data_IF_693098620196
#
_entry.id   IF_693098620196
#
_cell.length_a   1.000
_cell.length_b   1.000
_cell.length_c   1.000
_cell.angle_alpha   90.00
_cell.angle_beta   90.00
_cell.angle_gamma   90.00
#
_symmetry.space_group_name_H-M   'P 1'
#
loop_
_entity.id
_entity.type
_entity.pdbx_description
1 polymer ?
#
# COMPACT_ATOMS: atom_id res chain seq x y z
N UNK A 1 23.19 -10.51 -3.93
CA UNK A 1 22.02 -10.63 -2.97
C UNK A 1 21.45 -12.27 -3.80
N UNK A 2 21.91 -13.36 -2.85
CA UNK A 2 20.77 -14.57 -3.52
C UNK A 2 19.22 -14.27 -3.57
N UNK A 3 18.63 -14.23 -4.79
CA UNK A 3 17.42 -14.30 -4.63
C UNK A 3 16.77 -14.95 -3.71
N UNK A 4 15.57 -14.34 -2.67
CA UNK A 4 14.80 -14.93 -2.19
C UNK A 4 14.04 -16.48 -3.25
N UNK A 5 13.83 -17.60 -2.34
CA UNK A 5 13.36 -18.61 -2.83
C UNK A 5 11.88 -18.06 -3.61
N UNK A 6 11.39 -18.58 -4.73
CA UNK A 6 10.12 -18.22 -5.31
C UNK A 6 8.98 -19.31 -3.98
N UNK A 7 9.03 -19.84 -3.21
CA UNK A 7 8.45 -20.53 -2.08
C UNK A 7 8.25 -19.41 -1.39
N UNK A 8 9.24 -18.96 -0.82
CA UNK A 8 9.65 -17.84 0.63
C UNK A 8 8.63 -16.47 -0.28
N UNK A 9 8.82 -16.11 -1.32
CA UNK A 9 8.07 -14.95 -1.88
C UNK A 9 6.20 -15.27 -2.22
N UNK A 10 5.96 -16.42 -2.31
CA UNK A 10 4.92 -17.35 -2.43
C UNK A 10 4.17 -16.90 -1.13
N UNK A 11 4.68 -17.48 -0.04
CA UNK A 11 4.06 -17.40 1.29
C UNK A 11 4.15 -16.19 2.10
N UNK A 12 4.63 -14.99 1.55
CA UNK A 12 4.63 -13.81 1.89
C UNK A 12 3.42 -13.18 0.90
N UNK A 13 3.13 -13.50 -0.38
CA UNK A 13 2.23 -12.95 -0.98
C UNK A 13 1.07 -13.31 -0.38
N UNK A 14 1.11 -14.81 -0.45
CA UNK A 14 -0.25 -15.74 0.59
C UNK A 14 -0.68 -15.08 1.73
N UNK A 15 -0.02 -14.80 2.22
CA UNK A 15 0.26 -14.07 3.78
C UNK A 15 -0.40 -12.60 3.90
N UNK A 16 -0.03 -11.90 2.82
CA UNK A 16 -0.32 -10.28 2.56
C UNK A 16 -1.87 -10.22 2.18
N UNK A 17 -2.49 -11.10 0.80
CA UNK A 17 -3.79 -11.77 0.67
C UNK A 17 -4.82 -12.44 1.76
N UNK A 18 -4.43 -12.95 2.36
CA UNK A 18 -5.55 -13.30 3.40
C UNK A 18 -5.51 -11.83 4.53
N UNK A 19 -4.57 -11.25 4.52
CA UNK A 19 -4.63 -9.89 5.31
C UNK A 19 -5.71 -9.03 4.95
N UNK A 20 -5.70 -9.35 3.45
CA UNK A 20 -6.50 -7.91 2.58
C UNK A 20 -7.95 -8.43 2.92
N UNK A 21 -8.12 -10.17 2.63
CA UNK A 21 -9.31 -10.60 2.99
C UNK A 21 -9.86 -10.75 4.24
N UNK A 22 -9.02 -10.80 4.96
CA UNK A 22 -9.53 -10.18 6.75
C UNK A 22 -9.85 -9.14 7.00
N UNK A 23 -9.15 -8.11 6.15
CA UNK A 23 -9.81 -6.50 6.81
C UNK A 23 -11.07 -5.96 5.75
N UNK A 24 -11.31 -6.76 4.53
CA UNK A 24 -12.36 -5.93 3.66
C UNK A 24 -12.85 -6.67 2.46
N UNK A 25 -12.67 -8.39 2.74
CA UNK A 25 -12.88 -9.31 2.22
C UNK A 25 -12.84 -9.02 0.20
N UNK A 26 -11.64 -8.28 0.35
CA UNK A 26 -11.15 -8.11 -1.32
C UNK A 26 -9.91 -7.97 -1.34
N UNK A 27 -9.10 -7.47 -2.57
CA UNK A 27 -7.49 -7.25 -2.56
C UNK A 27 -7.73 -5.75 -2.64
N UNK A 28 -6.83 -5.22 -1.84
CA UNK A 28 -6.20 -3.98 -2.40
C UNK A 28 -6.68 -3.02 -3.80
N UNK A 29 -6.45 -3.71 -4.17
CA UNK A 29 -6.25 -3.56 -5.81
C UNK A 29 -7.98 -2.84 -6.41
N UNK A 30 -8.89 -3.48 -5.91
CA UNK A 30 -10.20 -3.56 -5.48
C UNK A 30 -11.05 -2.75 -4.99
N UNK A 31 -10.09 -1.59 -3.83
CA UNK A 31 -10.80 -0.55 -3.11
C UNK A 31 -11.24 0.45 -4.13
N UNK A 32 -12.20 0.83 -3.55
CA UNK A 32 -13.14 2.22 -4.05
C UNK A 32 -12.53 3.31 -3.22
N UNK A 33 -12.98 4.64 -3.19
CA UNK A 33 -12.55 5.58 -2.90
C UNK A 33 -12.92 6.12 -1.40
N UNK A 34 -14.16 5.39 -0.70
CA UNK A 34 -14.57 5.20 0.61
C UNK A 34 -13.57 4.49 1.23
N UNK A 35 -13.31 3.15 0.60
CA UNK A 35 -12.70 2.15 1.04
C UNK A 35 -10.86 2.42 1.32
N UNK A 36 -10.53 3.44 0.48
CA UNK A 36 -9.10 3.55 0.26
C UNK A 36 -8.89 4.66 1.54
N UNK A 37 -9.74 5.90 1.85
CA UNK A 37 -9.78 6.78 2.92
C UNK A 37 -10.29 6.09 4.01
N UNK A 38 -10.94 4.26 4.39
CA UNK A 38 -10.80 3.62 5.45
C UNK A 38 -9.86 3.09 5.82
N UNK A 39 -8.86 2.06 4.90
CA UNK A 39 -8.28 1.00 4.40
C UNK A 39 -6.70 1.29 4.85
N UNK A 40 -6.60 2.72 4.04
CA UNK A 40 -5.22 3.07 3.70
C UNK A 40 -4.68 5.14 3.98
N UNK A 41 -5.31 4.49 5.82
CA UNK A 41 -5.13 6.00 6.37
C UNK A 41 -3.52 5.91 6.73
N UNK A 42 -3.23 7.83 7.04
CA UNK A 42 -1.67 7.92 6.36
C UNK A 42 -1.50 8.72 8.21
N UNK A 43 -0.69 8.79 8.62
CA UNK A 43 -0.21 9.81 9.84
C UNK A 43 -0.42 10.96 9.11
N UNK A 44 -0.54 12.20 9.34
CA UNK A 44 -0.71 13.84 9.43
C UNK A 44 0.89 13.82 8.59
N UNK A 45 2.05 13.83 8.46
CA UNK A 45 2.81 13.86 8.28
C UNK A 45 3.33 12.64 7.01
N UNK A 46 2.70 12.21 7.04
CA UNK A 46 3.07 10.88 5.95
C UNK A 46 2.16 11.41 4.66
N UNK A 47 0.39 11.98 5.09
CA UNK A 47 -0.07 12.78 4.12
C UNK A 47 0.25 13.74 3.46
N UNK A 48 0.41 14.67 4.23
CA UNK A 48 1.23 15.68 3.53
C UNK A 48 2.64 15.77 2.67
N UNK A 49 3.88 14.69 3.17
CA UNK A 49 4.86 15.25 2.08
C UNK A 49 4.43 14.14 0.91
N UNK A 50 3.05 12.80 0.77
CA UNK A 50 2.67 12.67 -0.47
C UNK A 50 2.28 13.34 -1.43
N UNK A 51 1.26 14.51 -0.85
CA UNK A 51 0.93 15.41 -1.25
C UNK A 51 1.48 16.35 -2.40
N UNK A 52 2.97 16.83 -1.42
CA UNK A 52 3.80 17.89 -1.63
C UNK A 52 4.43 16.97 -3.12
N UNK A 53 4.66 15.77 -3.24
CA UNK A 53 5.35 14.60 -3.86
C UNK A 53 4.59 14.62 -4.91
N UNK A 54 3.39 14.28 -4.69
CA UNK A 54 2.93 14.13 -5.83
C UNK A 54 2.31 15.55 -6.94
N UNK A 55 2.23 16.73 -6.31
CA UNK A 55 2.11 17.87 -6.65
C UNK A 55 3.38 18.14 -7.69
N UNK A 56 4.61 17.98 -6.64
CA UNK A 56 5.73 17.77 -7.75
C UNK A 56 6.05 17.16 -8.94
N UNK A 57 5.35 16.11 -8.85
CA UNK A 57 5.78 15.00 -9.83
C UNK A 57 4.43 14.87 -11.00
N UNK A 58 3.07 16.17 -10.57
CA UNK A 58 2.45 16.52 -11.76
C UNK A 58 1.38 15.64 -11.52
N UNK A 59 1.14 14.29 -10.51
CA UNK A 59 0.04 13.32 -10.42
C UNK A 59 -0.97 13.23 -10.15
N UNK A 60 -2.08 12.73 -11.18
CA UNK A 60 -3.56 13.01 -10.46
C UNK A 60 -4.25 12.30 -10.03
N UNK A 61 -4.93 12.87 -9.23
CA UNK A 61 -5.90 12.13 -8.19
C UNK A 61 -5.98 10.78 -8.16
N UNK A 62 -6.17 9.42 -9.28
CA UNK A 62 -6.19 8.64 -9.40
C UNK A 62 -4.59 8.15 -9.44
N UNK A 63 -4.00 8.82 -9.84
CA UNK A 63 -2.08 8.20 -9.68
C UNK A 63 -2.34 8.21 -8.16
N UNK A 64 -2.50 9.11 -7.25
CA UNK A 64 -2.45 8.57 -5.96
C UNK A 64 -3.08 7.92 -5.02
N UNK A 65 -4.21 7.63 -5.42
CA UNK A 65 -4.86 6.31 -5.08
C UNK A 65 -5.02 4.89 -5.74
N UNK A 66 -4.01 4.95 -6.37
CA UNK A 66 -3.31 3.81 -7.24
C UNK A 66 -1.77 3.29 -6.18
N UNK A 67 -1.53 4.79 -5.87
CA UNK A 67 -0.16 4.54 -5.11
C UNK A 67 -0.71 4.31 -3.97
N UNK A 68 -1.61 4.46 -3.13
CA UNK A 68 -2.08 4.13 -1.46
C UNK A 68 -2.68 2.79 -1.78
N UNK A 69 -3.05 2.45 -2.71
CA UNK A 69 -3.29 0.22 -2.73
C UNK A 69 -2.33 -0.07 -2.64
N UNK A 70 -1.06 0.34 -3.63
CA UNK A 70 -0.06 -0.43 -3.25
C UNK A 70 0.97 -0.27 -2.92
N UNK A 71 1.18 0.85 -1.74
CA UNK A 71 1.76 0.63 -0.60
C UNK A 71 1.05 0.34 0.04
N UNK A 72 -0.11 -0.05 0.75
CA UNK A 72 -0.90 -0.71 1.29
C UNK A 72 -0.81 -2.00 1.39
N UNK A 73 -0.65 -2.42 0.42
CA UNK A 73 -0.16 -4.06 -0.26
C UNK A 73 1.30 -4.27 -0.04
N UNK A 74 2.56 -3.11 0.13
CA UNK A 74 4.23 -3.26 0.51
C UNK A 74 3.39 -3.50 1.82
N UNK A 75 2.84 -2.38 2.86
CA UNK A 75 2.41 -2.84 4.14
C UNK A 75 1.84 -4.40 4.59
N UNK A 76 1.16 -4.43 3.91
CA UNK A 76 0.48 -6.38 4.26
C UNK A 76 1.82 -7.35 3.87
N UNK A 77 2.56 -7.61 2.77
CA UNK A 77 3.60 -8.28 2.91
C UNK A 77 4.29 -8.15 4.06
N UNK A 78 5.03 -6.98 4.30
CA UNK A 78 5.57 -6.37 5.56
C UNK A 78 5.37 -6.76 6.86
N UNK A 79 3.64 -7.49 6.79
CA UNK A 79 2.86 -7.48 8.04
C UNK A 79 2.63 -6.14 8.97
N UNK A 80 2.95 -5.09 8.55
CA UNK A 80 2.62 -4.06 9.25
C UNK A 80 1.07 -4.05 9.32
N UNK A 81 0.15 -3.41 10.49
CA UNK A 81 -1.01 -2.95 10.21
C UNK A 81 -1.04 -1.34 9.94
N UNK A 82 -0.22 -0.33 9.94
CA UNK A 82 -0.14 0.77 9.39
C UNK A 82 0.46 0.70 7.84
N UNK A 83 0.19 2.12 7.26
CA UNK A 83 1.11 2.15 6.00
C UNK A 83 2.14 3.45 6.60
N UNK A 84 3.71 3.26 6.29
CA UNK A 84 4.32 4.23 6.84
C UNK A 84 4.65 4.85 5.70
N UNK A 85 6.09 5.91 5.71
CA UNK A 85 6.48 6.92 5.19
C UNK A 85 7.55 6.06 3.70
N UNK A 86 8.51 4.62 4.55
CA UNK A 86 8.68 3.91 3.82
C UNK A 86 8.17 2.37 2.62
N UNK A 87 6.77 2.30 3.05
CA UNK A 87 6.10 1.70 1.98
C UNK A 87 5.65 3.06 0.94
N UNK A 88 5.67 3.77 1.61
CA UNK A 88 5.12 5.25 0.44
C UNK A 88 5.95 5.03 -0.40
N UNK A 89 7.01 5.23 -0.22
CA UNK A 89 8.25 5.79 -0.59
C UNK A 89 8.68 4.59 -2.03
N UNK A 90 8.87 3.03 -1.42
CA UNK A 90 8.82 2.00 -2.43
C UNK A 90 6.94 1.59 -3.56
N UNK A 91 6.40 2.88 -3.15
CA UNK A 91 5.38 2.62 -3.93
C UNK A 91 4.96 4.16 -5.11
N UNK A 92 5.96 4.94 -5.25
CA UNK A 92 6.34 5.91 -6.00
C UNK A 92 7.27 5.37 -7.77
#
# INVERSE_FOLDING_TARGET
MPGESSTTVKQRVMAARERQFKRQNKLNAWLDSPEIRQFCKLESEDAQWLEETLIHLGLSIRAWQRLLKVARTIADIDQSDIITRQHLQEAV
#
